data_IF_884054510864
#
_entry.id   IF_884054510864
#
_cell.length_a   1.000
_cell.length_b   1.000
_cell.length_c   1.000
_cell.angle_alpha   90.00
_cell.angle_beta   90.00
_cell.angle_gamma   90.00
#
_symmetry.space_group_name_H-M   'P 1'
#
loop_
_entity.id
_entity.type
_entity.pdbx_description
1 polymer ?
#
# COMPACT_ATOMS: atom_id res chain seq x y z
N UNK A 1 22.60 -6.35 5.57
CA UNK A 1 21.49 -5.95 5.07
C UNK A 1 21.78 -4.52 3.94
N UNK A 2 22.38 -3.85 3.98
CA UNK A 2 22.89 -2.91 3.37
C UNK A 2 23.25 -3.57 2.16
N UNK A 3 24.25 -4.13 2.47
CA UNK A 3 25.08 -5.24 1.36
C UNK A 3 24.31 -5.74 0.34
N UNK A 4 23.17 -6.07 1.03
CA UNK A 4 22.39 -7.02 -0.16
C UNK A 4 20.97 -5.92 -0.60
N UNK A 5 21.71 -4.66 -0.37
CA UNK A 5 20.75 -3.85 -1.68
C UNK A 5 19.94 -3.04 -1.16
N UNK A 6 19.48 -3.28 0.68
CA UNK A 6 18.40 -2.68 1.23
C UNK A 6 18.52 -1.18 1.45
N UNK A 7 17.20 -0.45 1.25
CA UNK A 7 17.62 0.85 1.44
C UNK A 7 18.05 1.35 3.00
N UNK A 8 18.64 1.88 3.04
CA UNK A 8 19.57 2.48 4.23
C UNK A 8 18.37 3.15 5.24
N UNK A 9 17.19 3.88 5.20
CA UNK A 9 16.01 3.74 6.04
C UNK A 9 15.32 2.29 6.10
N UNK A 10 15.27 1.61 5.42
CA UNK A 10 14.60 0.31 5.69
C UNK A 10 15.66 -0.16 6.77
N UNK A 11 16.93 -0.23 7.02
CA UNK A 11 17.48 -0.77 7.69
C UNK A 11 17.89 -0.19 9.34
N UNK A 12 17.54 1.04 8.95
CA UNK A 12 17.14 2.19 9.98
C UNK A 12 16.42 1.74 10.85
N UNK A 13 14.96 1.67 10.43
CA UNK A 13 13.68 1.76 10.73
C UNK A 13 13.81 -0.07 11.62
N UNK A 14 14.60 -1.70 10.68
CA UNK A 14 14.85 -2.61 11.51
C UNK A 14 15.58 -1.82 12.89
N UNK A 15 16.77 -1.55 12.75
CA UNK A 15 17.65 -0.74 14.27
C UNK A 15 17.19 -0.75 14.86
N UNK A 16 15.87 0.42 14.70
CA UNK A 16 14.78 1.42 15.86
C UNK A 16 13.90 0.05 16.57
N UNK A 17 13.45 -0.88 15.65
CA UNK A 17 12.72 -2.17 15.96
C UNK A 17 13.22 -2.72 16.89
N UNK A 18 14.26 -3.39 16.36
CA UNK A 18 15.23 -4.42 17.42
C UNK A 18 15.75 -3.53 18.62
N UNK A 19 16.15 -2.30 18.61
CA UNK A 19 16.41 -1.39 19.93
C UNK A 19 15.60 -1.81 21.07
N UNK A 20 14.34 -1.13 20.69
CA UNK A 20 12.93 -0.95 21.15
C UNK A 20 12.65 -2.13 21.62
N UNK A 21 12.78 -2.96 21.33
CA UNK A 21 12.06 -4.58 21.27
C UNK A 21 12.83 -5.74 22.69
N UNK A 22 14.38 -4.96 22.12
CA UNK A 22 15.13 -5.50 23.26
C UNK A 22 15.59 -4.90 24.63
N UNK A 23 15.47 -3.50 24.44
CA UNK A 23 15.02 -2.38 25.54
C UNK A 23 14.08 -3.16 26.84
N UNK A 24 13.08 -3.66 25.84
CA UNK A 24 11.85 -3.91 26.88
C UNK A 24 11.94 -5.48 26.89
N UNK A 25 13.02 -6.10 26.62
CA UNK A 25 13.70 -7.63 27.24
C UNK A 25 14.72 -7.26 28.46
N UNK A 26 15.14 -6.36 28.49
CA UNK A 26 16.20 -6.10 29.70
C UNK A 26 15.44 -5.67 30.48
N UNK A 27 14.53 -4.81 30.43
CA UNK A 27 13.76 -3.89 31.46
C UNK A 27 12.86 -5.11 32.18
N UNK A 28 12.15 -6.53 31.54
CA UNK A 28 11.76 -7.83 31.78
C UNK A 28 12.46 -8.66 32.38
N UNK A 29 14.04 -8.39 32.42
CA UNK A 29 15.22 -9.04 33.15
C UNK A 29 15.38 -10.50 32.43
N UNK A 30 15.11 -10.59 31.23
CA UNK A 30 15.29 -11.86 30.15
C UNK A 30 16.61 -11.56 29.30
N UNK A 31 17.54 -9.97 29.35
CA UNK A 31 18.74 -9.82 28.91
C UNK A 31 19.76 -8.66 30.29
N UNK A 32 20.83 -9.05 30.02
CA UNK A 32 21.56 -8.78 31.08
C UNK A 32 21.78 -6.80 30.52
N UNK A 33 21.63 -6.67 29.39
CA UNK A 33 22.13 -5.17 28.35
C UNK A 33 21.46 -5.74 26.89
N UNK A 34 21.16 -4.47 25.84
CA UNK A 34 20.58 -4.75 24.75
C UNK A 34 22.24 -4.57 24.11
N UNK A 35 22.15 -5.48 23.06
CA UNK A 35 23.21 -5.50 22.12
C UNK A 35 23.20 -4.63 21.07
N UNK A 36 21.90 -4.03 20.56
CA UNK A 36 22.00 -3.17 19.63
C UNK A 36 22.29 -1.77 19.78
N UNK A 37 22.76 -1.84 21.13
CA UNK A 37 23.54 -0.14 21.34
C UNK A 37 25.03 -0.79 21.18
N UNK A 38 25.50 -1.48 21.10
CA UNK A 38 26.80 -1.63 20.08
C UNK A 38 26.90 -1.34 18.64
N UNK A 39 25.67 -1.75 18.04
CA UNK A 39 25.36 -1.62 16.36
C UNK A 39 25.19 -0.23 15.99
N UNK A 40 26.08 0.08 15.44
CA UNK A 40 25.64 2.00 14.66
C UNK A 40 24.58 1.85 13.84
N UNK A 41 23.39 2.62 14.23
CA UNK A 41 22.35 3.15 13.57
C UNK A 41 22.80 3.26 11.61
N UNK A 42 22.38 2.47 10.97
CA UNK A 42 22.33 3.34 9.44
C UNK A 42 22.35 4.90 9.39
N UNK A 43 22.78 5.70 9.03
CA UNK A 43 22.62 6.92 8.41
C UNK A 43 21.28 6.80 7.25
N UNK A 44 20.13 8.10 8.00
CA UNK A 44 19.42 8.14 6.42
C UNK A 44 19.75 9.11 6.04
N UNK A 45 19.65 9.31 4.75
CA UNK A 45 19.40 10.98 3.88
C UNK A 45 18.78 11.59 4.39
N UNK A 46 18.27 12.68 4.20
CA UNK A 46 17.04 13.93 4.67
C UNK A 46 16.41 13.33 3.23
N UNK A 47 14.99 13.40 3.03
CA UNK A 47 14.41 13.99 1.81
C UNK A 47 13.65 14.74 2.51
N UNK A 48 14.00 15.95 0.92
CA UNK A 48 12.87 17.35 1.25
C UNK A 48 12.49 17.15 -0.23
N UNK A 49 10.94 16.82 0.95
CA UNK A 49 9.75 16.96 -0.70
C UNK A 49 9.98 18.16 -1.15
N UNK A 50 9.49 18.29 -2.15
CA UNK A 50 9.77 19.53 -3.51
C UNK A 50 7.77 19.98 -4.09
N UNK A 51 7.62 20.90 -2.86
CA UNK A 51 6.19 21.40 -2.77
C UNK A 51 5.48 21.60 -4.36
N UNK A 52 4.43 21.38 -5.06
CA UNK A 52 4.33 21.57 -5.92
C UNK A 52 3.84 23.31 -5.85
N UNK A 53 4.06 23.98 -7.27
CA UNK A 53 3.68 25.51 -7.20
C UNK A 53 2.28 25.25 -7.55
N UNK A 54 1.51 26.74 -7.13
CA UNK A 54 0.14 26.48 -7.11
C UNK A 54 -0.38 26.42 -9.05
N UNK A 55 0.72 27.32 -9.82
CA UNK A 55 0.82 26.54 -11.53
C UNK A 55 0.61 25.40 -11.65
N UNK A 56 1.53 24.91 -11.18
CA UNK A 56 1.42 23.00 -11.26
C UNK A 56 0.46 22.37 -10.41
N UNK A 57 -0.60 22.97 -9.27
CA UNK A 57 -1.40 22.11 -9.03
C UNK A 57 -2.94 22.91 -10.01
N UNK A 58 -2.72 23.74 -10.86
CA UNK A 58 -3.53 24.32 -11.70
C UNK A 58 -3.56 23.18 -13.18
N UNK A 59 -2.26 23.01 -13.29
CA UNK A 59 -1.98 22.20 -14.44
C UNK A 59 -2.52 20.73 -13.85
N UNK A 60 -2.52 19.60 -13.12
CA UNK A 60 -2.63 18.61 -12.60
C UNK A 60 -4.17 18.75 -12.08
N UNK A 61 -4.88 19.40 -11.48
CA UNK A 61 -6.10 19.52 -11.48
C UNK A 61 -6.99 19.57 -13.38
N UNK A 62 -6.19 20.87 -13.74
CA UNK A 62 -7.09 20.61 -15.41
C UNK A 62 -6.68 19.20 -15.95
N UNK A 63 -5.52 18.53 -16.04
CA UNK A 63 -5.21 17.27 -16.51
C UNK A 63 -6.59 15.94 -15.60
N UNK A 64 -6.47 16.35 -14.54
CA UNK A 64 -7.36 15.88 -13.64
C UNK A 64 -8.38 15.25 -14.21
N UNK A 65 -9.37 16.60 -14.70
CA UNK A 65 -10.61 16.87 -15.13
C UNK A 65 -11.04 15.88 -15.89
N UNK A 66 -10.26 15.15 -16.78
CA UNK A 66 -10.82 14.36 -18.51
C UNK A 66 -11.33 13.00 -17.67
N UNK A 67 -10.82 12.93 -16.22
CA UNK A 67 -10.27 11.27 -15.83
C UNK A 67 -11.44 10.93 -15.10
N UNK A 68 -12.19 10.11 -14.32
CA UNK A 68 -13.63 9.41 -13.37
C UNK A 68 -13.37 9.98 -12.57
N UNK A 69 -12.07 9.65 -12.06
CA UNK A 69 -11.53 10.20 -10.29
C UNK A 69 -11.14 11.71 -10.30
N UNK A 70 -11.60 12.56 -10.97
CA UNK A 70 -10.96 14.08 -10.99
C UNK A 70 -11.16 14.61 -9.39
N UNK A 71 -12.38 14.35 -8.97
CA UNK A 71 -12.70 14.84 -7.75
C UNK A 71 -11.87 14.47 -6.44
N UNK A 72 -11.04 13.14 -6.58
CA UNK A 72 -10.22 12.80 -5.56
C UNK A 72 -8.90 13.73 -5.46
N UNK A 73 -8.37 14.03 -6.46
CA UNK A 73 -7.49 15.07 -6.88
C UNK A 73 -7.77 16.45 -6.30
N UNK A 74 -8.78 17.24 -6.84
CA UNK A 74 -8.88 17.93 -5.90
C UNK A 74 -9.67 18.26 -4.28
N UNK A 75 -10.18 17.09 -4.13
CA UNK A 75 -9.64 17.25 -2.72
C UNK A 75 -8.72 17.16 -2.01
N UNK A 76 -7.69 15.52 -2.26
CA UNK A 76 -6.51 15.41 -1.41
C UNK A 76 -5.71 17.35 -2.12
N UNK A 77 -5.52 17.39 -2.55
CA UNK A 77 -4.35 19.10 -2.92
C UNK A 77 -5.54 19.67 -1.96
N UNK A 78 -6.48 20.08 -2.03
CA UNK A 78 -7.01 21.41 -1.33
C UNK A 78 -7.49 20.63 0.22
N UNK A 79 -7.37 19.41 0.28
CA UNK A 79 -7.42 19.66 1.88
C UNK A 79 -6.21 18.96 3.20
N UNK A 80 -5.41 18.57 1.78
CA UNK A 80 -4.02 17.50 2.61
C UNK A 80 -4.26 16.27 2.82
N UNK A 81 -5.48 15.73 2.36
CA UNK A 81 -5.33 14.29 2.66
C UNK A 81 -4.93 13.04 2.05
N UNK A 82 -4.02 12.23 3.10
CA UNK A 82 -3.87 11.30 2.56
C UNK A 82 -4.24 10.55 1.27
N UNK A 83 -3.38 9.54 0.47
CA UNK A 83 -4.38 9.28 -0.37
C UNK A 83 -4.94 7.86 -0.05
N UNK A 84 -4.45 7.67 1.04
CA UNK A 84 -5.93 6.13 1.48
C UNK A 84 -7.21 6.74 1.87
N UNK A 85 -7.10 8.34 2.51
CA UNK A 85 -8.10 8.85 3.09
C UNK A 85 -9.31 9.31 2.09
N UNK A 86 -8.39 10.01 1.10
CA UNK A 86 -9.68 10.25 -0.22
C UNK A 86 -9.98 9.17 -1.13
N UNK A 87 -8.78 8.16 -1.08
CA UNK A 87 -9.76 6.80 -1.50
C UNK A 87 -10.87 6.41 -0.69
N UNK A 88 -11.10 6.20 0.17
CA UNK A 88 -11.79 5.64 1.25
C UNK A 88 -12.93 6.88 1.85
N UNK A 89 -13.35 7.81 1.17
CA UNK A 89 -14.18 8.74 0.91
C UNK A 89 -15.62 7.78 0.48
N UNK A 90 -16.66 8.31 1.43
CA UNK A 90 -18.08 8.13 0.75
C UNK A 90 -18.94 8.94 0.53
N UNK A 91 -19.96 9.40 0.17
CA UNK A 91 -21.16 10.50 0.29
C UNK A 91 -21.49 10.51 1.28
N UNK A 92 -21.60 9.83 2.35
CA UNK A 92 -22.00 9.72 4.20
C UNK A 92 -21.51 10.48 4.40
N UNK A 93 -19.88 10.69 4.28
CA UNK A 93 -19.13 11.49 5.03
C UNK A 93 -18.83 12.87 4.63
N UNK A 94 -19.28 13.01 3.00
CA UNK A 94 -19.63 14.85 2.75
C UNK A 94 -21.13 15.92 2.94
N UNK A 95 -20.81 16.90 3.82
CA UNK A 95 -22.04 17.41 3.92
C UNK A 95 -21.79 18.61 2.90
N UNK A 96 -22.33 18.80 1.76
CA UNK A 96 -21.90 19.72 0.91
C UNK A 96 -22.96 20.84 1.44
N UNK A 97 -24.06 20.98 2.14
CA UNK A 97 -24.88 22.60 3.04
C UNK A 97 -23.58 23.07 3.74
N UNK A 98 -23.62 22.01 4.73
CA UNK A 98 -22.29 22.43 5.81
C UNK A 98 -21.26 22.73 5.49
N UNK A 99 -20.70 22.40 4.22
CA UNK A 99 -19.36 22.71 3.75
C UNK A 99 -18.11 22.26 4.52
N UNK A 100 -18.39 20.52 4.63
CA UNK A 100 -17.55 20.14 5.76
C UNK A 100 -17.64 18.49 4.83
N UNK A 101 -16.29 17.68 5.00
CA UNK A 101 -16.17 16.57 5.23
C UNK A 101 -15.83 15.69 6.70
N UNK A 102 -16.13 14.43 6.87
CA UNK A 102 -15.58 13.72 7.82
C UNK A 102 -14.33 12.63 7.46
N UNK A 103 -13.46 12.71 7.69
CA UNK A 103 -12.02 11.35 7.72
C UNK A 103 -12.77 10.35 8.60
N UNK A 104 -13.05 9.37 8.01
CA UNK A 104 -13.80 8.37 9.24
C UNK A 104 -13.20 6.96 8.93
N UNK A 105 -12.20 7.26 7.38
CA UNK A 105 -11.13 5.63 7.20
C UNK A 105 -10.10 5.97 6.30
N UNK A 106 -9.29 4.81 6.21
CA UNK A 106 -8.31 5.13 5.18
C UNK A 106 -8.32 3.81 4.43
N UNK A 107 -8.26 3.65 3.42
CA UNK A 107 -7.70 2.54 2.60
C UNK A 107 -6.49 2.51 1.96
N UNK A 108 -5.96 0.97 2.58
CA UNK A 108 -4.60 0.07 2.41
C UNK A 108 -4.88 -0.22 0.66
N UNK A 109 -4.15 -0.20 0.15
CA UNK A 109 -3.68 -0.84 -1.46
C UNK A 109 -4.13 -2.72 -0.68
N UNK A 110 -4.83 -2.86 -1.37
CA UNK A 110 -4.89 -4.45 -1.30
C UNK A 110 -3.95 -5.40 -1.63
N UNK A 111 -3.19 -6.62 -1.20
CA UNK A 111 -2.36 -7.14 -1.66
C UNK A 111 -3.10 -7.90 -2.22
N UNK A 112 -2.48 -8.15 -3.73
CA UNK A 112 -2.86 -9.18 -4.37
C UNK A 112 -1.85 -10.27 -4.56
N UNK A 113 -2.81 -11.28 -4.69
CA UNK A 113 -1.94 -12.73 -4.46
C UNK A 113 -1.90 -13.58 -6.02
N UNK A 114 -1.14 -13.56 -7.22
CA UNK A 114 -1.05 -13.73 -8.12
C UNK A 114 -2.25 -15.18 -8.59
N UNK A 115 -2.17 -15.83 -7.47
CA UNK A 115 -3.12 -17.56 -7.72
C UNK A 115 -2.05 -18.32 -8.33
N UNK A 116 -0.49 -18.15 -8.00
CA UNK A 116 0.60 -19.00 -8.65
C UNK A 116 0.80 -19.74 -7.95
N UNK A 117 1.05 -21.20 -7.39
CA UNK A 117 2.28 -22.18 -6.89
C UNK A 117 3.43 -21.16 -6.44
N UNK A 118 4.00 -21.27 -8.02
CA UNK A 118 5.19 -20.68 -7.89
C UNK A 118 5.71 -19.14 -8.39
N UNK A 119 6.49 -18.24 -8.14
CA UNK A 119 6.43 -17.09 -8.74
C UNK A 119 6.92 -17.12 -10.18
N UNK A 120 5.82 -16.81 -10.48
CA UNK A 120 6.31 -16.23 -12.15
C UNK A 120 6.47 -15.47 -13.02
N UNK A 121 7.04 -14.37 -12.23
CA UNK A 121 7.83 -13.34 -12.95
C UNK A 121 7.20 -12.27 -13.43
N UNK A 122 5.62 -12.35 -13.74
CA UNK A 122 4.53 -11.31 -14.57
C UNK A 122 3.83 -10.47 -13.46
N UNK A 123 3.15 -9.44 -14.08
CA UNK A 123 2.25 -8.60 -13.26
C UNK A 123 1.29 -9.44 -13.26
N UNK A 124 0.70 -9.05 -12.12
CA UNK A 124 -0.49 -9.91 -12.19
C UNK A 124 -1.46 -8.50 -12.36
N UNK A 125 -3.02 -9.11 -12.78
CA UNK A 125 -4.03 -8.80 -13.61
C UNK A 125 -5.27 -9.20 -13.34
N UNK A 126 -6.28 -7.78 -12.57
CA UNK A 126 -7.19 -7.87 -12.29
C UNK A 126 -8.72 -8.49 -13.31
N UNK A 127 -9.09 -9.60 -13.07
CA UNK A 127 -10.06 -10.44 -14.09
C UNK A 127 -11.27 -8.92 -14.00
N UNK A 128 -11.55 -9.08 -15.27
CA UNK A 128 -12.60 -7.38 -15.83
C UNK A 128 -13.58 -8.24 -14.97
N UNK A 129 -14.90 -8.07 -14.59
CA UNK A 129 -16.17 -8.89 -14.31
C UNK A 129 -16.66 -8.99 -12.69
N UNK A 130 -15.30 -9.51 -11.83
CA UNK A 130 -15.32 -9.70 -10.70
C UNK A 130 -15.23 -8.64 -9.81
N UNK A 131 -16.32 -7.64 -9.57
CA UNK A 131 -16.07 -6.87 -9.05
C UNK A 131 -15.43 -7.49 -6.92
N UNK A 132 -14.44 -6.64 -6.15
CA UNK A 132 -14.23 -7.51 -5.28
C UNK A 132 -15.01 -7.18 -3.96
N UNK A 133 -15.96 -8.37 -4.03
CA UNK A 133 -17.00 -8.18 -3.19
C UNK A 133 -17.15 -7.96 -1.85
N UNK A 134 -16.36 -7.91 -0.54
CA UNK A 134 -16.02 -8.18 0.29
C UNK A 134 -14.75 -7.22 0.86
N UNK A 135 -15.31 -6.56 1.56
CA UNK A 135 -13.16 -5.77 2.40
C UNK A 135 -12.55 -7.01 3.19
N UNK A 136 -13.11 -7.48 3.62
CA UNK A 136 -11.94 -8.75 4.09
C UNK A 136 -11.92 -9.90 3.09
N UNK A 137 -11.91 -10.26 2.48
CA UNK A 137 -11.44 -11.47 1.55
C UNK A 137 -10.35 -10.90 0.72
N UNK A 138 -9.19 -11.35 0.82
CA UNK A 138 -7.96 -11.24 0.03
C UNK A 138 -8.03 -11.86 -0.79
N UNK A 139 -8.38 -13.11 -1.27
CA UNK A 139 -8.50 -14.02 -2.03
C UNK A 139 -8.99 -13.80 -3.13
N UNK A 140 -8.94 -12.64 -3.51
CA UNK A 140 -9.16 -12.43 -5.24
C UNK A 140 -8.62 -12.70 -6.31
N UNK A 141 -9.17 -13.58 -7.12
CA UNK A 141 -8.37 -14.37 -8.11
C UNK A 141 -7.98 -13.17 -9.21
N UNK A 142 -6.22 -13.45 -9.26
CA UNK A 142 -5.84 -12.29 -10.14
C UNK A 142 -5.06 -13.00 -11.21
N UNK A 143 -5.76 -13.59 -12.23
CA UNK A 143 -4.98 -14.12 -13.36
C UNK A 143 -3.86 -13.70 -13.85
N UNK A 144 -2.76 -14.32 -14.25
CA UNK A 144 -1.84 -13.96 -15.06
C UNK A 144 -2.20 -12.94 -15.90
N UNK A 145 -1.39 -11.75 -16.38
CA UNK A 145 -1.96 -10.83 -17.76
C UNK A 145 -1.12 -11.89 -18.72
N UNK A 146 -2.28 -12.66 -19.93
CA UNK A 146 -1.97 -12.98 -20.35
C UNK A 146 -0.64 -12.26 -21.70
N UNK A 147 0.20 -12.63 -22.19
CA UNK A 147 0.96 -12.30 -23.27
C UNK A 147 0.12 -12.07 -24.83
N UNK A 148 0.26 -10.77 -25.25
CA UNK A 148 -0.07 -10.23 -26.17
C UNK A 148 -1.00 -11.29 -27.33
N UNK A 149 -2.38 -11.79 -27.95
CA UNK A 149 -2.64 -12.83 -28.38
C UNK A 149 -2.65 -13.78 -28.06
N UNK A 150 -2.74 -14.37 -26.62
CA UNK A 150 -3.21 -15.58 -26.27
C UNK A 150 -4.04 -15.58 -25.02
N UNK A 151 -4.84 -16.82 -25.26
CA UNK A 151 -5.86 -16.63 -24.25
C UNK A 151 -5.36 -16.41 -22.65
N UNK A 152 -6.92 -16.05 -21.71
CA UNK A 152 -6.23 -16.82 -20.55
C UNK A 152 -6.18 -17.98 -19.82
N UNK A 153 -5.09 -18.48 -19.24
CA UNK A 153 -4.30 -20.01 -18.84
C UNK A 153 -3.67 -20.07 -19.13
N UNK A 154 -2.91 -19.96 -20.56
CA UNK A 154 -1.95 -20.39 -21.14
C UNK A 154 -0.55 -20.78 -20.67
N UNK A 155 -0.37 -20.13 -19.81
CA UNK A 155 1.48 -20.94 -18.95
C UNK A 155 1.35 -20.82 -17.54
N UNK A 156 0.84 -20.64 -16.45
CA UNK A 156 1.09 -20.54 -15.05
C UNK A 156 0.11 -22.01 -14.28
N UNK A 157 0.24 -22.24 -13.78
CA UNK A 157 -0.02 -23.23 -12.70
C UNK A 157 -0.89 -22.49 -11.82
N UNK A 158 -2.69 -22.66 -11.88
CA UNK A 158 -3.19 -22.09 -10.51
C UNK A 158 -3.12 -22.56 -9.46
N UNK A 159 -2.71 -21.77 -8.27
CA UNK A 159 -2.19 -22.38 -6.85
C UNK A 159 -4.50 -23.19 -7.23
N UNK A 160 -3.79 -24.52 -6.10
CA UNK A 160 -5.11 -24.82 -5.83
C UNK A 160 -6.17 -24.08 -5.43
N UNK A 161 -7.41 -24.24 -5.78
CA UNK A 161 -8.61 -23.62 -4.82
C UNK A 161 -8.26 -23.88 -3.21
N UNK A 162 -8.34 -22.91 -2.34
CA UNK A 162 -8.43 -23.16 -1.13
C UNK A 162 -9.92 -23.76 -0.48
N UNK A 163 -9.82 -24.88 0.28
CA UNK A 163 -11.33 -25.32 0.94
C UNK A 163 -11.85 -24.88 1.18
N UNK A 164 -13.35 -25.02 0.54
CA UNK A 164 -14.46 -24.00 0.92
C UNK A 164 -14.96 -24.77 2.12
N UNK A 165 -15.00 -23.68 3.23
CA UNK A 165 -14.94 -24.04 4.78
C UNK A 165 -16.40 -24.24 4.88
N UNK A 166 -17.20 -25.68 5.75
CA UNK A 166 -18.57 -25.73 5.92
C UNK A 166 -19.21 -24.64 6.17
N UNK A 167 -19.87 -24.41 5.76
CA UNK A 167 -21.27 -23.18 6.06
C UNK A 167 -22.22 -23.72 7.25
#
# INVERSE_FOLDING_TARGET
>A
MQANGSKPATAHQVHRTFRTALNEAVRRGYLGKNPVQLAKAPKTGDYEAEPYTVKEVQRLLKASGRQRNSARWAVALALGLRQGEALALKWEDVDLEGGFLVVRRSRRRPQYAHGCSDPCGREGWVLPGEAAQQPGDLRHQVACRPSRGRSPGAACRPAASPPQGPG
#
